data_IF_918483897577
#
_entry.id   IF_918483897577
#
_cell.length_a   1.000
_cell.length_b   1.000
_cell.length_c   1.000
_cell.angle_alpha   90.00
_cell.angle_beta   90.00
_cell.angle_gamma   90.00
#
_symmetry.space_group_name_H-M   'P 1'
#
loop_
_entity.id
_entity.type
_entity.pdbx_description
1 polymer ?
#
# COMPACT_ATOMS: atom_id res chain seq x y z
N UNK A 1 11.89 -4.05 -16.45
CA UNK A 1 13.21 -4.34 -16.84
C UNK A 1 13.77 -5.39 -15.59
N UNK A 2 14.68 -6.43 -15.56
CA UNK A 2 15.20 -7.36 -14.46
C UNK A 2 16.44 -6.19 -13.66
N UNK A 3 16.74 -6.26 -12.99
CA UNK A 3 17.92 -6.00 -11.69
C UNK A 3 18.63 -6.92 -12.18
N UNK A 4 19.58 -6.80 -13.15
CA UNK A 4 20.70 -7.55 -13.56
C UNK A 4 21.75 -7.87 -11.92
N UNK A 5 22.04 -6.99 -11.55
CA UNK A 5 22.84 -7.05 -10.40
C UNK A 5 21.93 -7.96 -9.19
N UNK A 6 20.65 -7.82 -9.20
CA UNK A 6 20.01 -8.86 -8.03
C UNK A 6 20.28 -10.35 -8.90
N UNK A 7 19.50 -10.35 -9.95
CA UNK A 7 19.97 -11.92 -10.46
C UNK A 7 21.02 -12.59 -10.65
N UNK A 8 22.59 -11.49 -10.50
CA UNK A 8 23.88 -12.29 -10.41
C UNK A 8 23.91 -12.63 -9.16
N UNK A 9 23.47 -12.13 -8.38
CA UNK A 9 23.98 -12.34 -6.84
C UNK A 9 23.14 -13.46 -6.29
N UNK A 10 22.10 -13.14 -6.75
CA UNK A 10 21.00 -14.42 -6.04
C UNK A 10 21.55 -15.86 -7.52
N UNK A 11 22.27 -15.67 -8.12
CA UNK A 11 22.17 -16.82 -9.24
C UNK A 11 23.81 -17.84 -7.96
N UNK A 12 23.40 -19.15 -9.14
CA UNK A 12 24.45 -20.14 -7.62
C UNK A 12 25.69 -19.95 -7.88
N UNK A 13 26.56 -19.53 -8.59
CA UNK A 13 27.93 -19.01 -8.94
C UNK A 13 28.00 -17.47 -8.68
N UNK A 14 26.77 -16.68 -8.58
CA UNK A 14 27.11 -15.22 -8.59
C UNK A 14 27.14 -15.30 -6.94
N UNK A 15 26.67 -15.92 -6.38
CA UNK A 15 26.26 -15.64 -4.76
C UNK A 15 27.98 -15.86 -4.39
N UNK A 16 28.50 -16.97 -4.32
CA UNK A 16 29.40 -17.41 -4.15
C UNK A 16 30.53 -16.18 -4.19
N UNK A 17 30.62 -15.65 -5.68
CA UNK A 17 31.65 -14.53 -5.79
C UNK A 17 30.81 -13.44 -5.00
N UNK A 18 30.23 -12.92 -5.17
CA UNK A 18 29.62 -12.10 -3.72
C UNK A 18 29.87 -12.22 -2.23
N UNK A 19 29.76 -13.52 -1.85
CA UNK A 19 30.10 -13.88 -0.46
C UNK A 19 31.77 -13.33 -0.45
N UNK A 20 32.28 -14.20 -1.60
CA UNK A 20 33.86 -14.07 -0.97
C UNK A 20 34.41 -12.56 -1.18
N UNK A 21 33.58 -11.72 -2.08
CA UNK A 21 33.82 -10.30 -1.96
C UNK A 21 33.35 -9.10 -0.82
N UNK A 22 32.29 -9.60 0.00
CA UNK A 22 31.43 -9.23 0.65
C UNK A 22 30.78 -8.49 -0.26
N UNK A 23 29.99 -8.43 -0.85
CA UNK A 23 29.22 -7.83 -1.75
C UNK A 23 27.69 -7.67 -1.08
N UNK A 24 27.05 -6.50 -1.39
CA UNK A 24 25.74 -6.86 -0.81
C UNK A 24 24.42 -7.82 -1.37
N UNK A 25 24.33 -8.39 -0.67
CA UNK A 25 23.04 -9.65 -1.15
C UNK A 25 21.71 -9.76 -1.45
N UNK A 26 21.13 -8.69 -1.43
CA UNK A 26 19.47 -8.38 -1.37
C UNK A 26 18.74 -9.71 -2.01
N UNK A 27 18.18 -9.96 -1.32
CA UNK A 27 16.83 -10.97 -1.61
C UNK A 27 15.96 -10.78 -2.26
N UNK A 28 16.03 -11.83 -3.66
CA UNK A 28 14.43 -11.29 -4.41
C UNK A 28 13.22 -11.67 -3.97
N UNK A 29 12.38 -10.77 -3.88
CA UNK A 29 10.91 -10.42 -3.00
C UNK A 29 10.41 -11.82 -3.63
N UNK A 30 9.70 -12.10 -2.16
CA UNK A 30 8.59 -13.25 -2.44
C UNK A 30 6.80 -12.71 -2.64
N UNK A 31 6.79 -12.69 -3.67
CA UNK A 31 5.30 -11.75 -3.86
C UNK A 31 3.86 -12.96 -3.90
N UNK A 32 2.99 -12.53 -3.98
CA UNK A 32 1.78 -13.55 -4.03
C UNK A 32 1.58 -14.13 -5.26
N UNK A 33 1.42 -15.53 -5.23
CA UNK A 33 0.57 -15.98 -6.38
C UNK A 33 -0.74 -16.55 -6.59
N UNK A 34 -2.05 -16.90 -7.59
CA UNK A 34 -2.83 -17.86 -7.13
C UNK A 34 -2.71 -18.90 -6.77
N UNK A 35 -3.35 -19.68 -5.84
CA UNK A 35 -3.09 -20.75 -5.26
C UNK A 35 -2.26 -20.93 -3.96
N UNK A 36 -1.21 -19.82 -3.90
CA UNK A 36 -0.36 -19.99 -2.49
C UNK A 36 -1.41 -19.58 -1.53
N UNK A 37 -0.65 -20.30 -0.50
CA UNK A 37 -1.60 -19.51 1.40
C UNK A 37 -1.21 -18.13 1.19
N UNK A 38 -2.14 -17.61 1.87
CA UNK A 38 -2.38 -16.56 2.20
C UNK A 38 -1.29 -15.60 2.84
N UNK A 39 -1.45 -15.86 4.32
CA UNK A 39 -1.16 -15.73 5.42
C UNK A 39 0.39 -16.53 5.64
N UNK A 40 0.92 -15.71 6.01
CA UNK A 40 2.73 -16.08 6.89
C UNK A 40 2.11 -16.95 8.25
N UNK A 41 2.74 -17.89 8.08
CA UNK A 41 2.51 -19.30 8.85
C UNK A 41 3.89 -19.57 8.89
N UNK A 42 4.44 -20.09 10.40
CA UNK A 42 3.65 -20.05 11.74
C UNK A 42 3.78 -18.63 11.82
N UNK A 43 3.02 -17.98 12.58
CA UNK A 43 2.88 -16.45 13.47
C UNK A 43 2.93 -16.48 14.78
N UNK A 44 3.78 -15.87 15.54
CA UNK A 44 3.92 -15.17 16.97
C UNK A 44 3.14 -14.32 17.34
N UNK A 45 2.32 -14.74 18.38
CA UNK A 45 1.20 -13.69 18.49
C UNK A 45 1.72 -13.42 20.37
N UNK A 46 1.41 -12.10 20.60
CA UNK A 46 1.67 -11.33 21.83
C UNK A 46 1.28 -9.93 22.15
N UNK A 47 1.47 -10.04 23.75
CA UNK A 47 1.01 -8.48 23.98
C UNK A 47 -0.41 -8.82 24.81
N UNK A 48 -0.80 -7.93 25.76
CA UNK A 48 -2.07 -8.02 26.68
C UNK A 48 -2.84 -6.98 26.32
N UNK A 49 -2.87 -6.09 25.00
CA UNK A 49 -4.15 -5.11 24.93
C UNK A 49 -5.31 -6.04 24.11
N UNK A 50 -6.74 -4.80 23.97
CA UNK A 50 -7.76 -5.16 23.13
C UNK A 50 -8.22 -6.08 21.99
N UNK A 51 -6.75 -6.17 20.81
CA UNK A 51 -7.06 -6.27 19.74
C UNK A 51 -6.41 -7.61 19.93
N UNK A 52 -6.17 -8.46 21.17
CA UNK A 52 -5.23 -10.26 21.01
C UNK A 52 -6.52 -10.52 20.39
N UNK A 53 -7.46 -10.85 20.95
CA UNK A 53 -8.89 -11.35 20.57
C UNK A 53 -8.78 -11.59 18.97
N UNK A 54 -8.95 -10.04 18.68
CA UNK A 54 -9.53 -10.49 17.14
C UNK A 54 -8.10 -11.06 16.51
N UNK A 55 -6.79 -10.72 16.64
CA UNK A 55 -5.57 -11.42 16.09
C UNK A 55 -5.84 -12.99 16.33
N UNK A 56 -6.25 -13.09 17.20
CA UNK A 56 -6.25 -14.84 17.54
C UNK A 56 -7.75 -15.48 16.39
N UNK A 57 -8.52 -14.67 16.58
CA UNK A 57 -9.74 -14.91 15.80
C UNK A 57 -9.10 -15.17 13.88
N UNK A 58 -8.36 -14.46 13.48
CA UNK A 58 -8.01 -14.28 12.46
C UNK A 58 -7.08 -15.43 11.93
N UNK A 59 -6.21 -15.79 12.91
CA UNK A 59 -5.03 -16.62 12.73
C UNK A 59 -5.75 -18.38 13.53
N UNK A 60 -7.19 -18.21 14.22
CA UNK A 60 -7.66 -19.37 14.19
C UNK A 60 -7.15 -20.83 13.43
N UNK A 61 -7.39 -20.72 12.53
CA UNK A 61 -6.90 -21.75 11.28
C UNK A 61 -5.98 -22.08 10.72
N UNK A 62 -4.82 -21.29 11.27
CA UNK A 62 -3.23 -21.64 10.96
C UNK A 62 -2.46 -21.69 12.33
N UNK A 63 -1.45 -22.52 11.99
CA UNK A 63 -0.47 -22.23 13.06
C UNK A 63 0.19 -21.52 13.83
N UNK A 64 -0.44 -20.99 14.29
CA UNK A 64 -0.40 -19.57 16.01
C UNK A 64 0.81 -20.29 16.97
N UNK A 65 1.42 -19.71 17.03
CA UNK A 65 2.61 -19.65 18.37
C UNK A 65 2.74 -18.62 18.86
N UNK A 66 1.00 -18.99 20.09
CA UNK A 66 0.68 -17.92 21.43
C UNK A 66 1.83 -18.16 22.14
N UNK A 67 2.84 -16.44 22.60
CA UNK A 67 3.73 -16.37 23.53
C UNK A 67 3.13 -16.41 24.89
N UNK A 68 3.11 -17.07 26.15
CA UNK A 68 3.19 -16.93 27.18
C UNK A 68 4.46 -16.08 27.75
N UNK A 69 4.35 -15.59 29.05
CA UNK A 69 5.64 -14.35 29.19
C UNK A 69 6.59 -15.63 30.00
N UNK A 70 6.76 -17.08 30.17
CA UNK A 70 7.49 -18.19 29.77
C UNK A 70 7.94 -18.19 28.79
N UNK A 71 7.34 -18.56 28.09
CA UNK A 71 8.00 -18.52 26.20
C UNK A 71 8.43 -17.33 25.75
N UNK A 72 7.75 -15.77 26.18
CA UNK A 72 9.01 -14.87 25.89
C UNK A 72 10.23 -14.63 26.17
N UNK A 73 10.45 -15.04 27.49
CA UNK A 73 11.61 -15.36 28.30
C UNK A 73 12.61 -16.35 27.66
N UNK A 74 12.16 -17.40 27.55
CA UNK A 74 13.04 -18.79 27.24
C UNK A 74 13.56 -19.00 25.56
N UNK A 75 14.59 -19.10 25.50
CA UNK A 75 15.17 -19.35 24.11
C UNK A 75 14.36 -20.62 23.37
N UNK A 76 14.03 -20.23 22.07
CA UNK A 76 13.35 -21.18 20.98
C UNK A 76 13.90 -20.91 20.04
N UNK A 77 14.17 -22.13 19.62
CA UNK A 77 14.94 -22.56 18.03
C UNK A 77 13.91 -22.39 17.22
N UNK A 78 12.61 -22.63 17.33
CA UNK A 78 11.20 -22.79 16.29
C UNK A 78 11.36 -21.50 15.46
N UNK A 79 11.55 -21.57 13.69
CA UNK A 79 11.69 -20.37 13.04
C UNK A 79 10.13 -20.21 12.66
N UNK A 80 9.74 -18.98 12.12
CA UNK A 80 8.59 -18.36 12.57
C UNK A 80 8.19 -17.32 10.87
N UNK A 81 7.31 -17.31 10.49
CA UNK A 81 6.99 -16.51 9.02
C UNK A 81 6.29 -14.97 9.26
N UNK A 82 5.78 -14.88 10.62
CA UNK A 82 5.26 -13.71 11.63
C UNK A 82 5.37 -13.91 12.86
N UNK A 83 5.26 -12.32 13.00
CA UNK A 83 4.73 -11.76 14.21
C UNK A 83 4.50 -10.66 14.53
N UNK A 84 3.27 -11.17 15.29
CA UNK A 84 1.86 -9.86 16.05
C UNK A 84 2.31 -9.73 17.17
N UNK A 85 2.40 -7.88 17.67
CA UNK A 85 2.66 -7.52 19.10
C UNK A 85 1.51 -6.45 19.17
N UNK A 86 0.29 -6.91 20.03
CA UNK A 86 -0.65 -5.98 20.53
C UNK A 86 -0.42 -5.12 21.32
N UNK A 87 0.19 -3.74 21.20
CA UNK A 87 1.11 -3.01 22.08
C UNK A 87 -0.17 -1.65 22.63
N UNK A 88 -1.50 -2.38 22.38
CA UNK A 88 -2.78 -1.29 22.81
C UNK A 88 -2.54 -1.45 24.16
N UNK A 89 -2.52 -2.40 24.85
CA UNK A 89 -2.09 -2.52 26.18
C UNK A 89 -1.30 -1.27 26.75
N UNK A 90 -0.01 -0.90 26.24
CA UNK A 90 0.94 -0.07 26.43
C UNK A 90 0.24 1.01 26.84
N UNK A 91 0.24 1.80 28.46
CA UNK A 91 -0.39 2.77 28.94
C UNK A 91 0.53 3.53 29.54
N UNK A 92 1.84 3.32 29.67
CA UNK A 92 2.94 4.16 30.29
C UNK A 92 4.29 3.80 29.54
N UNK A 93 5.30 4.81 29.93
CA UNK A 93 6.86 4.67 29.37
C UNK A 93 7.49 3.44 29.85
N UNK A 94 6.98 2.87 31.39
CA UNK A 94 7.82 1.56 31.93
C UNK A 94 7.53 0.40 30.23
N UNK A 95 6.36 0.57 30.55
CA UNK A 95 5.66 -0.87 29.53
C UNK A 95 6.12 -0.53 28.19
N UNK A 96 6.73 -0.02 27.82
CA UNK A 96 7.50 0.03 26.34
C UNK A 96 8.62 -1.36 26.59
N UNK A 97 8.94 -1.78 27.20
CA UNK A 97 10.12 -2.46 27.93
C UNK A 97 9.30 -4.34 27.67
N UNK A 98 8.49 -4.22 27.32
CA UNK A 98 7.94 -5.62 26.80
C UNK A 98 7.64 -5.54 25.24
N UNK A 99 7.84 -4.52 24.80
CA UNK A 99 8.03 -4.33 23.13
C UNK A 99 9.57 -5.09 23.12
N UNK A 100 10.29 -4.42 23.87
CA UNK A 100 11.92 -5.17 23.99
C UNK A 100 12.03 -6.52 23.99
N UNK A 101 11.21 -6.93 25.08
CA UNK A 101 11.93 -8.26 25.82
C UNK A 101 11.42 -9.18 24.96
N UNK A 102 9.78 -8.84 23.75
CA UNK A 102 9.16 -9.51 22.24
C UNK A 102 9.88 -9.77 21.70
N UNK A 103 10.65 -8.22 21.04
CA UNK A 103 11.50 -8.61 19.88
C UNK A 103 13.13 -9.43 19.81
N UNK A 104 13.75 -8.73 21.20
CA UNK A 104 14.87 -9.56 21.85
C UNK A 104 14.62 -10.90 21.47
N UNK A 105 13.83 -11.52 22.06
CA UNK A 105 13.94 -13.23 22.27
C UNK A 105 13.29 -13.86 20.83
N UNK A 106 12.66 -12.86 19.71
CA UNK A 106 12.34 -13.51 18.86
C UNK A 106 12.94 -12.85 17.38
N UNK A 107 13.50 -11.69 17.40
CA UNK A 107 13.92 -11.28 16.18
C UNK A 107 14.89 -12.15 15.38
N UNK A 108 15.32 -13.17 16.16
CA UNK A 108 16.36 -13.82 15.42
C UNK A 108 15.37 -15.33 15.15
N UNK A 109 14.31 -15.55 15.52
CA UNK A 109 13.05 -16.45 14.79
C UNK A 109 12.33 -16.65 13.82
N UNK A 110 12.49 -14.93 13.21
CA UNK A 110 11.86 -14.68 12.22
C UNK A 110 13.00 -15.05 11.05
N UNK A 111 11.92 -16.45 9.61
CA UNK A 111 12.49 -16.48 8.87
C UNK A 111 13.09 -15.30 7.52
N UNK A 112 13.30 -15.74 6.45
CA UNK A 112 13.71 -14.84 5.24
C UNK A 112 12.18 -14.58 4.92
N UNK A 113 12.00 -12.92 4.29
CA UNK A 113 10.47 -12.89 3.47
C UNK A 113 9.31 -12.59 5.19
N UNK A 114 9.78 -12.46 6.33
CA UNK A 114 9.01 -12.76 7.83
C UNK A 114 8.10 -11.45 7.34
N UNK A 115 6.97 -11.34 8.36
CA UNK A 115 6.19 -10.15 8.56
C UNK A 115 5.83 -10.07 10.04
N UNK A 116 5.79 -8.56 10.10
CA UNK A 116 5.93 -8.05 11.22
C UNK A 116 5.21 -6.59 11.83
N UNK A 117 3.94 -6.91 12.58
CA UNK A 117 2.79 -5.94 12.56
C UNK A 117 3.30 -5.87 14.54
N UNK A 118 2.90 -4.35 14.44
CA UNK A 118 2.72 -4.34 16.13
C UNK A 118 1.30 -3.27 15.74
N UNK A 119 0.70 -3.26 16.78
CA UNK A 119 -1.07 -2.85 16.74
C UNK A 119 -1.02 -2.54 17.77
N UNK A 120 -1.45 -0.78 17.78
CA UNK A 120 -1.62 -0.35 18.89
C UNK A 120 -3.02 0.96 18.59
N UNK A 121 -3.01 1.92 19.72
CA UNK A 121 -3.94 3.04 19.86
C UNK A 121 -3.44 4.11 19.48
N UNK A 122 -3.96 4.91 18.55
CA UNK A 122 -3.67 6.25 17.89
C UNK A 122 -3.43 7.04 19.35
N UNK A 123 -2.37 8.22 19.91
CA UNK A 123 -2.55 9.19 20.42
C UNK A 123 -3.22 9.58 20.79
N UNK A 124 -3.99 10.19 19.32
CA UNK A 124 -5.23 11.33 19.73
C UNK A 124 -6.89 10.07 20.23
N UNK A 125 -6.50 9.07 20.27
CA UNK A 125 -7.39 7.61 21.00
C UNK A 125 -6.91 7.90 21.84
N UNK A 126 -5.79 8.05 22.89
CA UNK A 126 -5.37 7.57 24.46
C UNK A 126 -6.31 8.22 25.37
N UNK A 127 -6.30 7.87 26.60
CA UNK A 127 -7.32 8.44 27.43
C UNK A 127 -6.12 9.16 28.64
N UNK A 128 -4.98 9.24 28.22
CA UNK A 128 -3.90 10.50 28.94
C UNK A 128 -2.56 10.28 27.83
N UNK A 129 -1.69 11.78 28.70
CA UNK A 129 -0.66 11.72 28.22
C UNK A 129 0.45 10.53 27.96
N UNK A 130 0.66 9.72 29.08
CA UNK A 130 1.75 8.74 29.01
C UNK A 130 1.26 7.89 27.95
N UNK A 131 0.18 7.60 27.72
CA UNK A 131 -0.08 6.55 26.93
C UNK A 131 0.22 7.04 25.36
N UNK A 132 -0.58 8.17 25.29
CA UNK A 132 -0.34 8.71 23.85
C UNK A 132 1.45 9.24 23.49
N UNK A 133 2.10 9.37 24.73
CA UNK A 133 3.65 9.51 24.43
C UNK A 133 3.97 7.78 23.90
N UNK A 134 3.57 6.71 25.11
CA UNK A 134 3.83 5.07 24.62
C UNK A 134 3.78 5.00 23.16
N UNK A 135 2.49 5.02 22.68
CA UNK A 135 1.82 5.10 21.50
C UNK A 135 2.58 5.18 20.46
N UNK A 136 2.86 6.39 20.66
CA UNK A 136 3.32 7.54 19.55
C UNK A 136 5.15 6.90 19.66
N UNK A 137 5.33 6.59 20.42
CA UNK A 137 6.71 5.85 20.10
C UNK A 137 7.00 4.91 19.56
N UNK A 138 6.05 3.79 19.21
CA UNK A 138 5.87 2.62 18.97
C UNK A 138 6.66 2.88 17.39
N UNK A 139 6.17 3.83 16.92
CA UNK A 139 6.45 4.16 15.69
C UNK A 139 7.93 4.64 15.21
N UNK A 140 8.86 4.69 16.50
CA UNK A 140 10.10 5.06 16.07
C UNK A 140 11.20 3.47 15.90
N UNK A 141 10.18 2.69 17.51
CA UNK A 141 10.84 1.10 16.94
C UNK A 141 10.73 0.52 15.85
N UNK A 142 8.97 0.82 15.60
CA UNK A 142 8.85 0.08 14.13
C UNK A 142 9.76 0.42 12.89
N UNK A 143 10.41 1.56 12.67
CA UNK A 143 10.57 1.87 11.89
C UNK A 143 12.19 1.47 11.54
N UNK A 144 12.65 1.44 13.10
CA UNK A 144 14.28 0.89 13.15
C UNK A 144 14.38 -0.28 12.84
N UNK A 145 13.36 -0.97 13.53
CA UNK A 145 13.17 -2.60 13.18
C UNK A 145 12.68 -2.99 11.77
N UNK A 146 11.94 -2.04 11.09
CA UNK A 146 12.19 -2.71 9.81
C UNK A 146 13.75 -2.21 8.66
N UNK A 147 14.61 -1.74 9.86
CA UNK A 147 16.15 -1.34 9.09
C UNK A 147 16.70 -2.32 9.34
N UNK A 148 16.34 -3.30 10.51
CA UNK A 148 17.29 -4.04 11.64
C UNK A 148 17.21 -5.70 11.23
N UNK A 149 15.65 -6.04 10.52
CA UNK A 149 15.36 -7.24 11.02
C UNK A 149 16.02 -8.08 9.10
N UNK A 150 16.13 -6.92 8.42
CA UNK A 150 16.67 -7.58 7.03
C UNK A 150 16.29 -8.79 6.48
N UNK A 151 16.54 -9.24 5.59
CA UNK A 151 16.23 -10.84 5.12
C UNK A 151 14.85 -10.64 4.48
N UNK A 152 15.04 -9.54 3.94
CA UNK A 152 13.20 -8.92 3.18
C UNK A 152 12.25 -8.98 4.14
N UNK A 153 12.19 -9.30 5.43
CA UNK A 153 11.36 -8.64 6.41
C UNK A 153 10.38 -7.31 6.48
N UNK A 154 9.17 -7.57 6.46
CA UNK A 154 8.38 -6.01 6.59
C UNK A 154 8.11 -5.83 7.57
N UNK A 155 8.65 -4.73 8.58
CA UNK A 155 7.59 -4.52 9.62
C UNK A 155 6.29 -2.62 9.74
N UNK A 156 5.75 -3.60 9.90
CA UNK A 156 4.43 -1.76 10.04
C UNK A 156 3.75 -2.00 11.18
N UNK A 157 3.19 -0.61 11.78
CA UNK A 157 2.40 -0.09 12.91
C UNK A 157 1.09 0.02 12.22
N UNK A 158 -0.16 -0.54 12.86
CA UNK A 158 -1.38 -0.25 12.36
C UNK A 158 -2.63 0.24 14.11
N UNK A 159 -2.27 1.64 14.06
CA UNK A 159 -3.05 2.10 14.86
C UNK A 159 -4.33 1.71 14.67
N UNK A 160 -5.61 1.06 15.75
CA UNK A 160 -6.45 0.85 15.54
C UNK A 160 -7.03 1.67 16.95
N UNK A 161 -8.30 2.28 16.30
CA UNK A 161 -9.12 3.17 17.01
C UNK A 161 -9.96 2.29 18.04
N UNK A 162 -10.33 2.39 19.54
CA UNK A 162 -11.27 1.79 20.21
C UNK A 162 -12.68 1.79 19.24
N UNK A 163 -12.92 0.39 19.35
CA UNK A 163 -14.35 -0.26 18.60
C UNK A 163 -14.18 -0.03 17.09
N UNK A 164 -13.15 -0.18 16.10
CA UNK A 164 -12.37 -0.78 15.37
C UNK A 164 -11.87 -1.91 15.21
N UNK A 165 -11.99 -2.68 15.80
CA UNK A 165 -11.34 -4.03 16.37
C UNK A 165 -11.57 -5.06 14.75
N UNK A 166 -13.17 -4.80 14.29
CA UNK A 166 -13.39 -5.38 13.17
C UNK A 166 -12.82 -5.33 11.68
N UNK A 167 -12.17 -3.88 11.71
CA UNK A 167 -12.12 -3.69 10.83
C UNK A 167 -9.92 -4.01 10.46
N UNK A 168 -9.80 -4.91 11.61
CA UNK A 168 -8.10 -5.93 10.99
C UNK A 168 -8.14 -6.63 10.28
N UNK A 169 -9.49 -7.43 9.55
CA UNK A 169 -9.51 -8.19 9.05
C UNK A 169 -8.26 -8.04 7.58
N UNK A 170 -8.90 -7.59 6.83
CA UNK A 170 -8.17 -6.90 5.63
C UNK A 170 -6.88 -6.50 5.63
N UNK A 171 -6.52 -5.50 7.35
CA UNK A 171 -5.16 -5.20 7.16
C UNK A 171 -4.67 -6.32 7.80
N UNK A 172 -4.64 -6.96 8.16
CA UNK A 172 -3.72 -8.22 8.90
C UNK A 172 -3.71 -8.73 7.93
N UNK A 173 -4.75 -9.37 6.75
CA UNK A 173 -4.81 -10.21 5.73
C UNK A 173 -3.74 -9.56 4.57
N UNK A 174 -3.66 -8.40 4.27
CA UNK A 174 -2.97 -7.93 3.41
C UNK A 174 -1.61 -7.57 4.09
N UNK A 175 -1.21 -7.27 5.13
CA UNK A 175 0.33 -7.14 5.44
C UNK A 175 0.92 -8.48 6.29
N UNK A 176 0.52 -9.87 6.34
CA UNK A 176 0.75 -10.48 6.56
C UNK A 176 1.17 -11.55 5.73
N UNK A 177 1.06 -11.26 4.48
CA UNK A 177 0.57 -11.68 3.50
C UNK A 177 1.79 -11.32 2.20
N UNK A 178 2.57 -12.34 1.00
CA UNK A 178 3.04 -11.82 0.34
C UNK A 178 2.59 -10.68 -0.65
N UNK A 179 1.65 -9.94 -0.46
CA UNK A 179 0.72 -9.24 -1.05
C UNK A 179 1.63 -7.56 -0.89
N UNK A 180 2.37 -7.53 0.60
CA UNK A 180 2.71 -6.49 1.33
C UNK A 180 4.15 -6.48 0.82
N UNK A 181 4.99 -7.04 -0.38
CA UNK A 181 6.08 -7.29 -0.34
C UNK A 181 6.73 -6.20 -0.18
N UNK A 182 6.61 -5.18 -1.09
CA UNK A 182 7.27 -3.80 -0.36
C UNK A 182 6.90 -2.68 -0.35
N UNK A 183 5.95 -2.85 0.83
CA UNK A 183 5.22 -2.01 1.92
C UNK A 183 5.96 -2.45 3.56
N UNK A 184 6.84 -1.12 3.47
CA UNK A 184 7.58 -1.70 4.94
C UNK A 184 8.10 0.21 5.91
N UNK A 185 7.87 -0.34 7.20
CA UNK A 185 7.98 0.66 7.65
C UNK A 185 6.91 1.66 7.72
N UNK A 186 6.01 1.57 7.08
CA UNK A 186 4.48 2.31 7.24
C UNK A 186 3.85 2.31 8.39
N UNK A 187 3.30 3.40 8.65
CA UNK A 187 2.17 3.45 10.00
C UNK A 187 0.75 3.73 9.28
N UNK A 188 -0.12 2.77 9.44
CA UNK A 188 -2.03 2.98 8.80
C UNK A 188 -2.72 3.05 10.41
N UNK A 189 -3.71 3.83 9.26
CA UNK A 189 -4.79 3.65 11.15
C UNK A 189 -5.74 3.08 10.37
N UNK A 190 -6.85 2.88 11.31
CA UNK A 190 -7.87 1.81 11.07
C UNK A 190 -8.89 2.37 12.09
N UNK A 191 -10.27 2.83 11.27
CA UNK A 191 -11.33 3.71 12.25
C UNK A 191 -12.01 2.97 12.01
N UNK A 192 -13.67 3.35 12.62
CA UNK A 192 -14.69 2.43 12.43
C UNK A 192 -14.86 2.41 11.26
N UNK A 193 -15.65 1.28 10.61
CA UNK A 193 -15.96 1.38 9.04
C UNK A 193 -17.37 2.24 8.55
N UNK A 194 -16.71 2.62 7.58
CA UNK A 194 -17.59 3.39 7.08
C UNK A 194 -19.23 2.84 6.32
N UNK A 195 -19.01 1.34 6.18
CA UNK A 195 -20.07 1.19 5.47
C UNK A 195 -20.27 -0.41 6.42
N UNK A 196 -21.00 -1.47 6.07
CA UNK A 196 -21.40 -2.75 6.69
C UNK A 196 -20.56 -3.48 6.30
N UNK A 197 -20.38 -4.60 6.80
CA UNK A 197 -19.29 -5.41 7.02
C UNK A 197 -20.89 -6.59 5.70
N UNK A 198 -20.65 -6.72 4.33
CA UNK A 198 -21.31 -8.13 3.27
C UNK A 198 -20.35 -8.99 3.68
N UNK A 199 -21.04 -10.43 3.36
CA UNK A 199 -20.38 -11.90 3.22
C UNK A 199 -19.54 -11.17 1.97
N UNK A 200 -17.83 -12.02 2.65
CA UNK A 200 -16.68 -11.35 1.72
C UNK A 200 -16.25 -12.82 1.33
N UNK A 201 -16.06 -13.14 -0.26
CA UNK A 201 -14.95 -14.07 -0.74
C UNK A 201 -14.24 -13.94 -0.93
N UNK A 202 -12.75 -14.30 -0.19
CA UNK A 202 -12.04 -13.71 0.49
C UNK A 202 -10.80 -14.42 -0.72
N UNK A 203 -11.13 -15.12 -1.42
CA UNK A 203 -10.67 -15.83 -2.62
C UNK A 203 -10.71 -14.62 -3.89
N UNK A 204 -11.87 -14.42 -3.91
CA UNK A 204 -12.31 -13.18 -5.06
C UNK A 204 -13.39 -12.12 -4.44
N UNK A 205 -12.21 -11.21 -3.47
CA UNK A 205 -12.95 -10.28 -2.95
C UNK A 205 -13.56 -8.88 -3.89
N UNK A 206 -13.59 -9.27 -4.89
CA UNK A 206 -13.85 -8.63 -6.05
C UNK A 206 -15.65 -8.82 -6.93
N UNK A 207 -15.78 -9.75 -6.75
CA UNK A 207 -16.69 -11.13 -7.28
C UNK A 207 -18.19 -9.70 -7.18
N UNK A 208 -18.53 -9.59 -8.29
CA UNK A 208 -19.65 -8.53 -8.70
C UNK A 208 -19.13 -7.23 -8.84
N UNK A 209 -17.70 -6.85 -8.59
CA UNK A 209 -17.47 -5.24 -8.42
C UNK A 209 -17.41 -4.80 -9.57
N UNK A 210 -17.65 -3.66 -10.08
CA UNK A 210 -16.98 -2.37 -10.98
C UNK A 210 -15.95 -1.86 -10.44
N UNK A 211 -14.69 -1.81 -11.41
CA UNK A 211 -13.36 -0.87 -11.44
C UNK A 211 -13.52 0.14 -12.52
N UNK A 212 -12.62 1.23 -11.99
CA UNK A 212 -11.98 1.87 -12.90
C UNK A 212 -11.10 2.53 -13.14
N UNK A 213 -10.53 2.23 -13.34
CA UNK A 213 -8.85 2.72 -13.50
C UNK A 213 -8.43 3.60 -14.68
N UNK A 214 -7.67 4.55 -14.37
CA UNK A 214 -7.36 5.64 -15.36
C UNK A 214 -5.71 5.47 -15.33
N UNK A 215 -5.47 5.64 -16.89
CA UNK A 215 -3.88 5.56 -17.12
C UNK A 215 -4.21 3.62 -17.06
N UNK A 216 -4.88 2.87 -17.98
CA UNK A 216 -4.58 1.65 -17.79
C UNK A 216 -4.00 1.18 -18.49
N UNK A 217 -3.29 1.87 -19.66
CA UNK A 217 -2.77 0.75 -20.88
C UNK A 217 -2.12 0.28 -20.83
N UNK A 218 -0.85 0.37 -20.16
CA UNK A 218 0.25 -0.02 -19.81
C UNK A 218 0.79 0.21 -17.90
N UNK A 219 1.74 -0.33 -17.54
CA UNK A 219 2.70 0.11 -16.52
C UNK A 219 1.67 -0.14 -15.41
N UNK A 220 1.91 0.48 -14.29
CA UNK A 220 1.13 0.62 -13.17
C UNK A 220 -0.51 0.70 -13.24
N UNK A 221 -0.83 1.13 -13.95
CA UNK A 221 -2.30 1.26 -13.99
C UNK A 221 -2.72 0.20 -14.49
N UNK A 222 -1.68 -0.99 -15.93
CA UNK A 222 -2.51 -1.83 -16.16
C UNK A 222 -1.90 -2.95 -14.73
N UNK A 223 -1.23 -3.08 -14.45
CA UNK A 223 -0.90 -4.27 -13.14
C UNK A 223 -2.17 -4.05 -12.43
N UNK A 224 -2.74 -2.78 -12.01
CA UNK A 224 -3.58 -2.73 -10.94
C UNK A 224 -4.74 -3.31 -12.06
N UNK A 225 -5.29 -2.85 -13.02
CA UNK A 225 -6.39 -3.60 -13.82
C UNK A 225 -6.06 -5.20 -13.95
N UNK A 226 -4.98 -5.64 -13.57
CA UNK A 226 -5.09 -7.22 -13.72
C UNK A 226 -5.09 -7.80 -12.42
N UNK A 227 -4.43 -7.16 -11.63
CA UNK A 227 -4.93 -7.37 -9.44
C UNK A 227 -6.23 -7.27 -9.60
N UNK A 228 -7.04 -6.30 -9.95
CA UNK A 228 -8.25 -6.07 -9.22
C UNK A 228 -9.48 -7.29 -10.21
N UNK A 229 -8.99 -7.52 -11.52
CA UNK A 229 -9.79 -8.34 -12.06
C UNK A 229 -9.37 -9.90 -11.69
N UNK A 230 -8.01 -9.98 -11.54
CA UNK A 230 -7.41 -11.62 -10.59
C UNK A 230 -8.34 -11.87 -9.68
N UNK A 231 -8.63 -10.51 -8.78
CA UNK A 231 -9.39 -10.58 -7.42
C UNK A 231 -11.23 -10.60 -7.51
N UNK A 232 -11.44 -10.79 -8.92
CA UNK A 232 -12.68 -11.02 -9.37
C UNK A 232 -13.60 -9.58 -9.50
N UNK A 233 -12.85 -8.49 -9.72
CA UNK A 233 -13.61 -7.15 -10.31
C UNK A 233 -13.80 -7.01 -12.12
N UNK A 234 -14.96 -6.71 -12.29
CA UNK A 234 -14.83 -6.09 -13.97
C UNK A 234 -14.04 -4.90 -13.68
N UNK A 235 -12.98 -4.79 -14.46
CA UNK A 235 -12.59 -3.42 -14.82
C UNK A 235 -12.87 -2.70 -16.12
N UNK A 236 -12.94 -1.43 -15.68
CA UNK A 236 -13.13 -0.49 -17.06
C UNK A 236 -11.74 -0.13 -16.91
N UNK A 237 -11.26 -0.07 -18.06
CA UNK A 237 -9.45 0.48 -18.28
C UNK A 237 -9.88 1.66 -19.12
N UNK A 238 -9.45 2.83 -18.27
CA UNK A 238 -9.26 4.02 -19.05
C UNK A 238 -8.04 4.80 -19.46
N UNK A 239 -7.78 4.92 -20.46
CA UNK A 239 -6.83 5.78 -20.97
C UNK A 239 -7.39 6.94 -22.33
N UNK A 240 -6.52 7.87 -22.52
CA UNK A 240 -6.17 8.52 -23.18
C UNK A 240 -6.80 8.11 -24.78
N UNK A 241 -7.60 8.88 -26.21
CA UNK A 241 -7.86 8.26 -27.47
C UNK A 241 -6.88 7.88 -28.00
N UNK A 242 -5.77 8.50 -27.94
CA UNK A 242 -4.30 8.02 -28.42
C UNK A 242 -3.88 6.86 -28.41
N UNK A 243 -3.37 6.60 -26.97
CA UNK A 243 -3.69 4.87 -26.67
C UNK A 243 -4.36 4.00 -26.99
N UNK A 244 -5.93 4.31 -27.52
CA UNK A 244 -6.64 3.22 -27.79
C UNK A 244 -6.41 1.63 -28.44
N UNK A 245 -5.37 1.62 -29.36
CA UNK A 245 -5.10 -0.01 -29.53
C UNK A 245 -4.64 -0.66 -27.95
N UNK A 246 -3.37 -0.04 -27.23
CA UNK A 246 -3.05 -0.37 -26.53
C UNK A 246 -4.33 -0.66 -25.48
N UNK A 247 -4.83 0.08 -25.12
CA UNK A 247 -5.81 0.06 -24.25
C UNK A 247 -6.84 -1.07 -24.48
N UNK A 248 -7.33 -1.27 -25.06
CA UNK A 248 -7.88 -2.39 -25.93
C UNK A 248 -7.58 -4.04 -25.67
N UNK A 249 -6.14 -3.59 -25.80
CA UNK A 249 -5.23 -5.26 -25.70
C UNK A 249 -5.32 -4.90 -23.79
N UNK A 250 -5.26 -4.35 -22.99
CA UNK A 250 -5.39 -4.05 -21.72
C UNK A 250 -7.10 -4.90 -21.15
N UNK A 251 -7.38 -4.06 -21.89
CA UNK A 251 -9.12 -4.43 -21.36
C UNK A 251 -9.19 -5.79 -21.46
N UNK A 252 -8.92 -6.06 -22.61
CA UNK A 252 -9.03 -7.81 -23.43
C UNK A 252 -8.52 -8.82 -22.60
N UNK A 253 -7.12 -8.33 -22.15
CA UNK A 253 -6.37 -9.05 -21.32
C UNK A 253 -6.81 -9.40 -20.05
N UNK A 254 -7.68 -8.66 -19.36
CA UNK A 254 -8.09 -8.58 -18.08
C UNK A 254 -9.89 -8.85 -18.19
N UNK A 255 -9.97 -9.38 -19.32
CA UNK A 255 -11.65 -9.26 -19.38
C UNK A 255 -12.61 -8.33 -19.14
N UNK A 256 -12.06 -7.41 -19.08
CA UNK A 256 -12.87 -5.90 -18.87
C UNK A 256 -13.43 -5.06 -20.00
N UNK A 257 -13.37 -4.01 -20.12
CA UNK A 257 -13.91 -2.70 -21.13
C UNK A 257 -12.91 -1.94 -21.41
N UNK A 258 -12.79 -1.13 -22.35
CA UNK A 258 -12.07 0.22 -22.42
C UNK A 258 -12.94 1.11 -22.76
N UNK A 259 -12.12 2.28 -22.70
CA UNK A 259 -12.90 3.66 -22.03
C UNK A 259 -11.79 4.52 -22.73
N UNK A 260 -11.79 5.08 -23.91
CA UNK A 260 -11.13 6.01 -24.04
C UNK A 260 -11.43 7.31 -24.15
N UNK A 261 -10.48 8.11 -22.72
CA UNK A 261 -11.20 9.29 -22.47
C UNK A 261 -9.71 9.65 -21.90
N UNK A 262 -9.84 10.97 -22.49
CA UNK A 262 -8.76 11.97 -21.90
C UNK A 262 -9.59 12.66 -20.29
N UNK A 263 -8.85 12.34 -19.63
CA UNK A 263 -9.13 12.87 -17.87
C UNK A 263 -9.50 14.50 -17.67
N UNK A 264 -8.85 14.89 -18.47
CA UNK A 264 -8.50 17.01 -18.15
C UNK A 264 -9.83 17.44 -18.96
N UNK A 265 -10.59 16.26 -20.12
CA UNK A 265 -11.49 17.58 -21.27
C UNK A 265 -12.32 17.64 -20.13
N UNK A 266 -13.24 18.90 -20.75
CA UNK A 266 -14.17 19.52 -20.00
C UNK A 266 -15.39 18.64 -19.60
N UNK A 267 -15.86 17.53 -20.46
CA UNK A 267 -16.83 16.99 -20.51
C UNK A 267 -16.83 15.91 -20.22
N UNK A 268 -15.58 15.24 -19.05
CA UNK A 268 -14.95 13.66 -18.61
C UNK A 268 -16.17 13.29 -17.86
N UNK A 269 -16.90 14.79 -16.57
CA UNK A 269 -17.62 14.10 -15.80
C UNK A 269 -18.93 13.65 -16.39
N UNK A 270 -19.60 14.72 -17.72
CA UNK A 270 -20.66 14.00 -18.04
C UNK A 270 -20.63 12.98 -18.90
N UNK A 271 -19.47 12.17 -19.44
CA UNK A 271 -19.24 10.84 -20.18
C UNK A 271 -19.23 10.26 -19.29
N UNK A 272 -18.78 10.52 -18.11
CA UNK A 272 -18.72 9.43 -17.08
C UNK A 272 -19.79 9.19 -16.24
N UNK A 273 -20.68 10.04 -16.45
CA UNK A 273 -21.99 10.23 -15.80
C UNK A 273 -23.14 8.88 -15.98
N UNK A 274 -22.66 9.33 -18.00
CA UNK A 274 -23.60 8.55 -19.22
C UNK A 274 -23.46 7.15 -18.82
N UNK A 275 -21.81 7.04 -19.20
CA UNK A 275 -21.37 5.44 -18.18
C UNK A 275 -21.90 5.04 -17.34
N UNK A 276 -21.58 5.40 -16.24
CA UNK A 276 -22.89 5.07 -15.15
C UNK A 276 -24.04 4.73 -15.00
N UNK A 277 -24.85 5.31 -15.96
CA UNK A 277 -26.08 5.53 -16.01
C UNK A 277 -26.41 4.49 -17.24
N UNK A 278 -25.61 3.49 -17.97
CA UNK A 278 -25.70 2.94 -19.06
C UNK A 278 -25.46 1.70 -17.87
N UNK A 279 -24.01 1.88 -17.37
CA UNK A 279 -23.57 0.11 -16.98
C UNK A 279 -23.33 0.01 -15.41
N UNK A 280 -24.45 0.96 -14.56
CA UNK A 280 -24.44 1.16 -13.36
C UNK A 280 -23.17 1.92 -12.66
N UNK A 281 -22.91 1.95 -10.97
CA UNK A 281 -22.05 2.59 -10.79
C UNK A 281 -21.02 2.22 -10.42
N UNK A 282 -19.68 2.63 -9.82
CA UNK A 282 -18.21 2.03 -9.60
C UNK A 282 -18.46 1.46 -8.11
N UNK A 283 -17.65 0.69 -7.74
CA UNK A 283 -17.34 -0.34 -6.40
C UNK A 283 -15.95 0.41 -6.33
N UNK A 284 -15.13 0.84 -6.98
CA UNK A 284 -13.83 0.58 -7.02
C UNK A 284 -13.40 1.81 -8.14
N UNK A 285 -12.97 2.87 -7.68
CA UNK A 285 -12.26 4.11 -9.06
C UNK A 285 -10.96 4.52 -7.95
N UNK A 286 -9.58 4.37 -9.33
CA UNK A 286 -8.44 4.23 -9.20
C UNK A 286 -7.83 5.31 -9.70
N UNK A 287 -7.76 6.46 -9.39
CA UNK A 287 -6.71 7.95 -9.87
C UNK A 287 -5.25 7.22 -10.04
N UNK A 288 -4.78 6.61 -10.78
CA UNK A 288 -3.52 6.27 -11.43
C UNK A 288 -2.87 6.84 -12.47
N UNK A 289 -3.72 7.41 -13.23
CA UNK A 289 -3.00 8.71 -14.65
C UNK A 289 -2.43 9.73 -13.90
N UNK A 290 -1.01 10.00 -14.73
CA UNK A 290 -0.39 10.88 -14.14
C UNK A 290 0.73 11.08 -14.71
N UNK A 291 1.48 12.29 -15.36
CA UNK A 291 2.68 12.73 -16.21
C UNK A 291 4.19 13.54 -15.04
N UNK A 292 4.59 13.47 -15.85
CA UNK A 292 5.62 13.89 -15.35
C UNK A 292 6.08 15.37 -16.23
N UNK A 293 6.86 16.32 -15.97
CA UNK A 293 7.16 17.71 -17.22
C UNK A 293 8.50 17.93 -15.85
N UNK A 294 9.57 17.27 -16.27
CA UNK A 294 10.67 17.89 -15.08
C UNK A 294 11.50 18.82 -15.88
N UNK A 295 11.49 19.75 -15.02
CA UNK A 295 12.03 21.15 -14.95
C UNK A 295 12.39 21.85 -13.58
N UNK A 296 13.82 22.07 -13.91
CA UNK A 296 14.06 22.98 -12.53
C UNK A 296 13.21 24.85 -12.77
N UNK A 297 12.19 24.98 -11.99
CA UNK A 297 11.23 26.06 -11.67
C UNK A 297 11.66 27.52 -12.24
N UNK A 298 13.27 27.28 -12.64
CA UNK A 298 13.06 28.46 -13.36
C UNK A 298 13.26 28.22 -15.16
N UNK A 299 13.53 27.41 -15.55
CA UNK A 299 13.52 27.16 -16.80
C UNK A 299 11.79 26.08 -17.39
N UNK A 300 11.09 26.53 -16.24
CA UNK A 300 10.03 25.30 -16.34
C UNK A 300 8.73 26.46 -17.18
N UNK A 301 8.14 25.80 -18.47
CA UNK A 301 6.78 26.62 -19.13
C UNK A 301 6.16 26.34 -18.57
N UNK A 302 5.17 27.32 -19.02
CA UNK A 302 3.95 27.40 -17.90
C UNK A 302 2.86 26.39 -18.21
N UNK A 303 2.81 25.86 -19.40
CA UNK A 303 2.26 24.69 -20.59
C UNK A 303 2.69 23.33 -19.65
N UNK A 304 4.00 23.17 -19.03
CA UNK A 304 4.38 21.87 -18.49
C UNK A 304 4.20 21.90 -17.07
N UNK A 305 4.07 22.86 -16.40
CA UNK A 305 3.57 23.92 -15.23
C UNK A 305 1.64 22.90 -14.99
N UNK A 306 0.90 23.88 -16.18
CA UNK A 306 -0.33 23.58 -15.71
C UNK A 306 -0.48 22.10 -16.21
N UNK A 307 -0.05 21.45 -16.89
CA UNK A 307 -0.35 20.59 -17.95
C UNK A 307 -0.16 19.43 -16.90
N UNK A 308 1.09 18.93 -16.05
CA UNK A 308 1.14 18.30 -14.48
C UNK A 308 0.22 18.33 -13.58
N UNK A 309 -0.35 19.84 -13.26
CA UNK A 309 -1.74 20.12 -12.40
C UNK A 309 -2.89 19.53 -12.49
N UNK A 310 -3.26 19.56 -13.75
CA UNK A 310 -4.66 19.05 -14.63
C UNK A 310 -4.56 18.04 -14.02
N UNK A 311 -3.70 17.00 -15.23
CA UNK A 311 -3.76 15.87 -14.93
C UNK A 311 -3.55 14.73 -13.62
N UNK A 312 -2.40 15.39 -13.11
CA UNK A 312 -2.23 14.63 -12.07
C UNK A 312 -3.04 15.01 -10.57
N UNK A 313 -3.43 16.25 -10.26
CA UNK A 313 -4.31 16.67 -9.14
C UNK A 313 -5.48 17.04 -9.62
N UNK A 314 -6.18 18.07 -10.24
CA UNK A 314 -7.38 18.80 -10.87
C UNK A 314 -8.48 17.49 -11.72
N UNK A 315 -7.69 16.96 -12.44
CA UNK A 315 -8.88 16.06 -12.76
C UNK A 315 -8.87 14.61 -11.55
N UNK A 316 -8.52 14.18 -11.21
CA UNK A 316 -8.60 13.46 -9.98
C UNK A 316 -9.51 13.92 -9.16
N UNK A 317 -9.64 15.41 -9.06
CA UNK A 317 -10.10 16.00 -7.48
C UNK A 317 -11.36 16.08 -8.38
N UNK A 318 -11.72 16.62 -9.56
CA UNK A 318 -13.05 16.93 -10.77
C UNK A 318 -13.87 15.80 -10.55
N UNK A 319 -13.12 14.61 -11.05
CA UNK A 319 -14.03 13.23 -10.91
C UNK A 319 -14.46 12.49 -10.04
N UNK A 320 -13.72 12.65 -8.92
CA UNK A 320 -13.97 12.19 -7.43
C UNK A 320 -15.23 12.38 -7.14
N UNK A 321 -15.35 14.51 -6.89
CA UNK A 321 -16.49 15.31 -6.32
C UNK A 321 -18.15 15.02 -7.64
N UNK A 322 -17.52 14.91 -9.03
CA UNK A 322 -18.29 14.02 -9.69
C UNK A 322 -18.98 12.95 -9.53
N UNK A 323 -18.52 12.10 -9.61
CA UNK A 323 -19.07 10.41 -9.29
C UNK A 323 -19.93 10.48 -7.73
N UNK A 324 -18.87 11.32 -6.55
CA UNK A 324 -19.60 11.29 -5.27
C UNK A 324 -20.98 12.04 -5.38
N UNK A 325 -20.87 13.29 -6.25
CA UNK A 325 -22.32 14.22 -6.49
C UNK A 325 -23.75 13.45 -7.17
N UNK A 326 -23.36 12.26 -8.27
CA UNK A 326 -24.36 11.86 -9.22
C UNK A 326 -24.33 10.53 -8.63
N UNK A 327 -24.38 9.88 -7.16
CA UNK A 327 -24.59 8.56 -7.32
C UNK A 327 -23.73 7.46 -8.42
N UNK A 328 -22.18 8.26 -8.48
CA UNK A 328 -21.40 7.09 -9.41
C UNK A 328 -20.91 6.05 -8.55
N UNK A 329 -20.78 6.33 -7.56
CA UNK A 329 -20.30 4.63 -6.57
C UNK A 329 -21.27 4.47 -5.77
N UNK A 330 -21.55 3.07 -5.69
CA UNK A 330 -22.40 2.40 -4.87
C UNK A 330 -22.01 2.54 -3.40
N UNK A 331 -22.68 2.16 -2.34
CA UNK A 331 -22.34 2.39 -1.19
C UNK A 331 -21.24 0.97 -0.72
N UNK A 332 -20.36 1.52 -0.18
CA UNK A 332 -19.00 0.88 0.27
C UNK A 332 -17.93 0.65 -1.10
N UNK A 333 -18.10 1.80 -1.51
CA UNK A 333 -17.71 2.75 -2.67
C UNK A 333 -16.20 3.19 -2.16
N UNK A 334 -15.12 2.45 -3.32
CA UNK A 334 -13.38 2.93 -2.87
C UNK A 334 -12.88 3.82 -3.73
N UNK A 335 -12.29 5.01 -3.57
CA UNK A 335 -11.58 5.60 -4.15
C UNK A 335 -10.17 5.57 -3.87
N UNK A 336 -9.18 5.29 -4.39
CA UNK A 336 -7.55 5.33 -4.44
C UNK A 336 -7.38 6.25 -5.46
N UNK A 337 -6.61 6.98 -4.31
CA UNK A 337 -5.35 8.06 -5.47
C UNK A 337 -4.35 7.45 -5.63
N UNK A 338 -3.03 7.72 -6.74
CA UNK A 338 -1.70 7.81 -6.69
C UNK A 338 -0.61 8.84 -6.42
N UNK A 339 -0.25 9.55 -5.48
CA UNK A 339 0.53 9.89 -5.02
C UNK A 339 1.97 9.63 -5.26
N UNK A 340 2.86 10.16 -4.54
CA UNK A 340 4.74 9.49 -4.91
C UNK A 340 5.61 9.97 -3.77
N UNK A 341 6.75 9.72 -3.27
CA UNK A 341 7.56 9.77 -2.59
C UNK A 341 7.99 11.24 -3.03
N UNK A 342 7.87 11.52 -4.33
CA UNK A 342 8.27 13.36 -4.89
C UNK A 342 7.28 14.19 -4.00
N UNK A 343 6.10 13.84 -3.59
CA UNK A 343 5.07 14.62 -3.13
C UNK A 343 5.07 14.62 -1.48
N UNK A 344 5.89 13.92 -0.85
CA UNK A 344 6.21 14.18 0.51
C UNK A 344 7.76 14.09 0.63
N UNK A 345 8.67 13.99 -0.09
CA UNK A 345 10.12 14.41 0.32
C UNK A 345 10.30 16.00 -0.47
N UNK A 346 9.95 16.10 -1.56
CA UNK A 346 10.39 17.15 -2.63
C UNK A 346 11.03 16.18 -3.91
N UNK A 347 11.85 17.03 -5.13
CA UNK A 347 12.33 16.45 -5.87
C UNK A 347 13.27 17.36 -6.37
N UNK A 348 14.47 17.47 -6.93
CA UNK A 348 15.02 18.29 -8.09
C UNK A 348 14.20 18.14 -9.85
N UNK A 349 13.80 19.30 -10.13
CA UNK A 349 13.27 18.98 -10.96
C UNK A 349 11.84 19.03 -11.28
N UNK A 350 11.37 18.59 -9.87
CA UNK A 350 9.50 17.95 -9.95
C UNK A 350 8.91 19.16 -9.47
N UNK A 351 8.91 20.39 -9.26
CA UNK A 351 8.54 21.71 -8.16
C UNK A 351 6.99 20.98 -8.76
N UNK A 352 6.56 21.15 -10.04
CA UNK A 352 5.63 20.68 -10.51
C UNK A 352 4.94 19.33 -9.84
N UNK A 353 5.93 18.46 -10.31
CA UNK A 353 5.13 17.09 -10.13
C UNK A 353 4.60 16.75 -8.55
N UNK A 354 5.96 17.50 -7.67
CA UNK A 354 5.81 17.14 -5.94
C UNK A 354 4.72 18.07 -5.64
N UNK A 355 4.36 19.63 -6.12
CA UNK A 355 3.04 20.01 -5.95
C UNK A 355 1.89 19.08 -5.77
N UNK A 356 1.89 18.89 -7.29
CA UNK A 356 0.52 18.36 -7.33
C UNK A 356 0.45 16.72 -6.82
N UNK A 357 1.40 16.09 -6.38
CA UNK A 357 1.34 14.13 -5.59
C UNK A 357 1.46 14.69 -3.68
N UNK A 358 1.82 16.17 -3.69
CA UNK A 358 1.26 16.75 -2.14
C UNK A 358 0.20 17.20 -2.24
N UNK A 359 -0.30 17.55 -3.31
CA UNK A 359 -2.31 18.06 -3.54
C UNK A 359 -2.90 17.01 -3.34
N UNK A 360 -2.49 15.73 -4.07
CA UNK A 360 -3.30 14.57 -4.27
C UNK A 360 -3.25 13.97 -2.59
N UNK A 361 -2.33 14.39 -1.69
CA UNK A 361 -2.33 13.59 -0.05
C UNK A 361 -3.52 15.03 0.59
N UNK A 362 -3.29 16.18 -0.14
CA UNK A 362 -4.54 16.92 0.46
C UNK A 362 -5.60 16.43 0.09
N UNK A 363 -5.88 15.97 -1.16
CA UNK A 363 -7.00 15.28 -1.58
C UNK A 363 -7.75 14.63 -1.10
N UNK A 364 -7.06 13.65 -0.73
CA UNK A 364 -7.45 12.46 0.20
C UNK A 364 -7.75 12.32 1.52
N UNK A 365 -7.02 13.61 2.42
CA UNK A 365 -7.38 13.83 4.11
C UNK A 365 -8.59 15.07 3.96
N UNK A 366 -9.00 15.68 2.84
CA UNK A 366 -9.78 16.55 2.66
C UNK A 366 -11.14 15.84 2.32
N UNK A 367 -10.78 15.31 1.25
CA UNK A 367 -12.57 14.29 0.62
C UNK A 367 -12.90 13.01 1.62
N UNK A 368 -12.07 12.66 2.66
CA UNK A 368 -12.32 11.41 2.80
C UNK A 368 -13.56 11.38 3.99
N UNK A 369 -13.90 12.88 4.57
CA UNK A 369 -15.08 13.11 5.48
C UNK A 369 -16.52 13.06 4.67
N UNK A 370 -16.00 13.86 3.86
CA UNK A 370 -17.49 13.67 2.32
C UNK A 370 -17.57 12.59 1.84
N UNK A 371 -17.10 11.81 1.83
CA UNK A 371 -16.99 10.15 1.38
C UNK A 371 -17.33 9.31 2.16
N UNK A 372 -16.73 9.49 2.98
CA UNK A 372 -17.42 9.00 4.44
C UNK A 372 -18.89 8.75 4.82
N UNK A 373 -19.62 10.02 4.90
CA UNK A 373 -21.00 10.60 4.26
C UNK A 373 -22.01 9.77 3.40
N UNK A 374 -21.10 9.22 2.88
CA UNK A 374 -21.66 8.55 1.59
C UNK A 374 -21.20 7.26 1.20
N UNK A 375 -20.88 6.57 2.43
CA UNK A 375 -20.23 4.96 2.68
C UNK A 375 -19.38 4.96 1.63
N UNK A 376 -18.34 5.63 1.63
CA UNK A 376 -17.37 5.53 0.61
C UNK A 376 -15.82 6.18 1.39
N UNK A 377 -14.88 5.54 1.02
CA UNK A 377 -13.43 5.72 1.44
C UNK A 377 -12.30 6.15 0.38
N UNK A 378 -11.63 7.15 0.67
CA UNK A 378 -10.79 7.56 -0.06
C UNK A 378 -9.56 7.85 0.59
N UNK A 379 -7.92 6.87 0.22
CA UNK A 379 -7.28 6.88 0.03
C UNK A 379 -6.33 6.81 -0.92
N UNK A 380 -4.77 7.18 -0.28
CA UNK A 380 -3.46 6.92 -1.41
C UNK A 380 -2.81 5.84 -1.18
N UNK A 381 -1.69 5.44 -2.50
CA UNK A 381 -0.57 4.77 -2.18
C UNK A 381 0.68 6.03 -2.63
N UNK A 382 1.72 5.99 -2.22
CA UNK A 382 2.81 6.72 -2.35
C UNK A 382 3.81 6.21 -2.47
N UNK A 383 3.51 5.34 -4.15
CA UNK A 383 5.09 4.87 -5.09
C UNK A 383 6.25 5.63 -4.38
N UNK A 384 7.73 4.52 -4.01
CA UNK A 384 8.74 4.93 -4.48
C UNK A 384 9.32 4.56 -5.41
N UNK A 385 10.48 4.18 -5.52
CA UNK A 385 10.82 3.56 -7.02
C UNK A 385 10.51 2.50 -7.23
N UNK A 386 9.99 2.29 -8.46
CA UNK A 386 9.18 1.17 -9.29
C UNK A 386 9.51 1.11 -10.46
N UNK A 387 10.41 -0.40 -10.95
CA UNK A 387 10.71 -0.82 -12.02
C UNK A 387 9.46 -0.72 -13.24
N UNK A 388 9.17 0.42 -13.62
CA UNK A 388 8.92 0.62 -15.10
C UNK A 388 9.37 0.55 -16.36
N UNK A 389 8.63 0.90 -17.30
CA UNK A 389 9.10 1.67 -18.95
C UNK A 389 9.75 3.19 -18.94
N UNK A 390 9.20 4.14 -17.58
CA UNK A 390 9.49 5.31 -17.14
C UNK A 390 10.82 5.15 -16.33
N UNK A 391 11.18 4.43 -15.51
CA UNK A 391 12.48 4.68 -14.67
C UNK A 391 13.68 3.89 -14.99
N UNK A 392 13.32 3.48 -16.70
CA UNK A 392 14.23 2.85 -17.43
C UNK A 392 14.65 4.01 -17.99
N UNK A 393 14.59 5.26 -18.15
CA UNK A 393 14.93 6.18 -18.78
C UNK A 393 16.12 7.30 -17.97
N UNK A 394 16.15 6.79 -16.74
CA UNK A 394 16.90 7.53 -15.83
C UNK A 394 18.10 7.10 -15.90
N UNK A 395 18.94 8.02 -15.83
CA UNK A 395 20.57 7.71 -16.04
C UNK A 395 21.00 6.19 -14.76
N UNK A 396 21.82 5.58 -15.35
CA UNK A 396 22.66 4.32 -14.50
C UNK A 396 22.56 4.45 -13.27
N UNK A 397 23.54 5.45 -12.97
CA UNK A 397 23.57 5.89 -11.27
C UNK A 397 22.90 6.35 -10.53
N UNK A 398 21.73 7.36 -11.02
CA UNK A 398 20.36 7.93 -10.36
C UNK A 398 19.83 6.58 -9.40
N UNK A 399 19.78 6.12 -11.51
CA UNK A 399 18.60 4.48 -11.03
C UNK A 399 18.99 3.67 -9.86
N UNK A 400 20.41 3.57 -10.24
CA UNK A 400 20.96 2.23 -9.20
C UNK A 400 20.85 2.95 -7.92
N UNK A 401 21.36 4.26 -7.16
CA UNK A 401 21.22 4.96 -5.96
C UNK A 401 19.88 4.82 -5.55
N UNK A 402 18.79 5.03 -6.31
CA UNK A 402 17.26 5.34 -6.15
C UNK A 402 16.20 3.59 -5.68
N UNK A 403 17.05 2.61 -6.52
CA UNK A 403 16.75 1.41 -6.58
C UNK A 403 17.59 0.35 -5.33
N UNK A 404 18.64 1.34 -4.95
CA UNK A 404 18.74 0.54 -3.22
C UNK A 404 19.27 1.62 -1.84
N UNK A 405 18.82 2.53 -2.19
CA UNK A 405 18.19 3.54 -0.99
C UNK A 405 16.65 3.00 -0.65
N UNK A 406 16.41 2.10 0.33
CA UNK A 406 15.54 1.08 0.86
C UNK A 406 16.11 -0.19 1.87
N UNK A 407 14.94 -0.05 2.47
CA UNK A 407 15.78 -1.44 3.55
C UNK A 407 15.70 -2.83 2.87
N UNK A 408 14.80 -3.13 1.87
CA UNK A 408 15.13 -4.25 0.58
C UNK A 408 16.14 -4.12 -0.34
N UNK A 409 16.47 -3.09 -0.58
CA UNK A 409 18.05 -2.93 -1.36
C UNK A 409 17.58 -3.41 -2.82
N UNK A 410 16.20 -3.19 -3.27
CA UNK A 410 15.84 -3.29 -4.66
C UNK A 410 15.10 -2.28 -4.93
N UNK A 411 14.95 -2.42 -6.64
CA UNK A 411 13.26 -1.36 -6.78
C UNK A 411 12.00 -2.02 -6.57
N UNK A 412 11.35 -1.45 -6.42
CA UNK A 412 9.65 -2.34 -6.33
C UNK A 412 9.45 -2.62 -7.43
N UNK A 413 8.20 -3.61 -8.13
CA UNK A 413 7.25 -3.69 -9.25
C UNK A 413 6.34 -3.32 -9.32
N UNK A 414 5.52 -2.91 -10.82
CA UNK A 414 3.88 -2.37 -10.43
C UNK A 414 2.98 -3.22 -9.57
N UNK A 415 3.21 -4.49 -9.82
CA UNK A 415 2.04 -5.40 -8.35
C UNK A 415 2.33 -5.12 -7.52
N UNK A 416 3.24 -4.42 -6.96
CA UNK A 416 3.60 -4.17 -5.32
C UNK A 416 2.45 -2.84 -5.05
N UNK A 417 2.51 -2.44 -6.09
CA UNK A 417 1.81 -0.83 -6.16
C UNK A 417 0.08 -1.11 -6.22
N UNK A 418 -0.01 -2.08 -7.16
CA UNK A 418 -1.20 -2.88 -7.74
C UNK A 418 -2.21 -3.48 -6.55
N UNK A 419 -0.91 -4.47 -5.90
CA UNK A 419 -1.82 -5.08 -4.76
C UNK A 419 -1.95 -4.28 -2.81
N UNK A 420 -1.14 -2.89 -3.12
CA UNK A 420 -1.82 -2.15 -2.15
C UNK A 420 -3.20 -1.71 -2.35
N UNK A 421 -3.06 -1.25 -3.81
CA UNK A 421 -4.21 -0.46 -4.52
C UNK A 421 -5.50 -1.30 -3.70
N UNK A 422 -5.37 -2.74 -4.19
CA UNK A 422 -6.52 -3.67 -3.64
C UNK A 422 -6.87 -4.03 -2.36
N UNK A 423 -5.60 -3.73 -1.64
CA UNK A 423 -6.24 -3.62 -0.33
C UNK A 423 -7.06 -2.51 0.20
N UNK A 424 -6.54 -1.44 0.09
CA UNK A 424 -6.96 -0.09 0.24
C UNK A 424 -8.63 -0.07 -0.38
N UNK A 425 -8.33 -0.82 -1.64
CA UNK A 425 -10.15 -1.08 -2.40
C UNK A 425 -11.15 -2.26 -1.85
N UNK A 426 -10.65 -2.61 -0.97
CA UNK A 426 -11.11 -4.36 -0.22
C UNK A 426 -12.45 -3.76 0.11
N UNK A 427 -13.29 -4.99 -0.03
CA UNK A 427 -14.33 -4.75 0.61
C UNK A 427 -14.68 -4.52 2.46
N UNK A 428 -13.72 -5.26 2.84
CA UNK A 428 -13.28 -4.98 4.28
C UNK A 428 -12.25 -3.82 4.88
N UNK A 429 -11.62 -3.55 3.75
CA UNK A 429 -11.39 -2.14 4.29
C UNK A 429 -11.93 -0.76 4.87
N UNK A 430 -13.54 -0.80 4.92
CA UNK A 430 -13.96 0.73 5.11
C UNK A 430 -13.90 1.04 6.17
N UNK A 431 -12.80 0.70 7.03
CA UNK A 431 -12.06 1.30 8.27
C UNK A 431 -10.67 2.22 7.92
N UNK A 432 -10.35 1.97 6.46
CA UNK A 432 -8.95 2.45 6.23
C UNK A 432 -9.72 3.94 5.50
N UNK A 433 -9.78 5.38 5.67
CA UNK A 433 -9.66 6.44 5.50
C UNK A 433 -8.87 7.53 5.59
N UNK A 434 -9.10 8.35 4.35
CA UNK A 434 -7.68 9.59 4.55
C UNK A 434 -6.60 9.18 4.79
N UNK A 435 -6.19 7.89 4.31
CA UNK A 435 -4.63 7.05 4.96
C UNK A 435 -3.76 7.52 2.91
N UNK A 436 -2.42 7.38 3.74
CA UNK A 436 -1.39 7.52 2.70
C UNK A 436 -0.46 6.65 2.96
N UNK A 437 -0.43 5.22 2.29
CA UNK A 437 0.66 4.53 2.09
C UNK A 437 1.54 4.36 1.91
N UNK A 438 2.66 4.55 1.88
CA UNK A 438 4.35 4.22 1.05
C UNK A 438 4.46 2.89 0.24
N UNK A 439 4.44 2.70 -0.70
CA UNK A 439 5.05 1.51 -1.23
C UNK A 439 6.43 1.35 -1.92
N UNK A 440 7.09 1.36 -1.05
CA UNK A 440 8.69 1.88 -1.03
C UNK A 440 9.65 1.27 -0.74
N UNK A 441 9.47 -0.15 0.07
CA UNK A 441 10.82 -0.67 1.04
C UNK A 441 11.27 -0.36 1.52
N UNK A 442 10.67 0.75 1.96
CA UNK A 442 10.80 1.79 3.67
C UNK A 442 12.19 2.42 2.63
N UNK A 443 11.84 3.26 2.03
CA UNK A 443 12.75 4.41 1.29
C UNK A 443 13.43 4.88 2.49
N UNK A 444 14.62 5.45 2.55
CA UNK A 444 15.55 6.61 3.21
C UNK A 444 14.61 8.11 3.17
N UNK A 445 13.75 8.23 1.60
CA UNK A 445 13.16 9.62 1.67
C UNK A 445 12.54 9.35 2.19
N UNK A 446 11.78 11.12 2.98
CA UNK A 446 10.78 11.54 3.33
C UNK A 446 10.91 12.36 4.48
N UNK A 447 9.81 13.31 4.80
CA UNK A 447 9.56 13.72 6.17
C UNK A 447 8.92 13.36 6.94
#
# INVERSE_FOLDING_TARGET
MSDSYLSFVNSPWGRRLAQAVGLPQPLALQRHRSGQAGLANPVIIAGAGRLLASVQRIFSATDTVAATPATLKAPSTVKVQGAVFDASGVTDLQQLDELYLFFHSNAKRLGQHGRVVVLGTAPEHCHDLPQAIAQRALEGLVRSLAKELRRAITVQLLYVAPGAEDALDSSLGFFLSRRSAYVSGQVVRLEKPVDGHAAINWDKPFAGKRALVTGASRGIGLAIAQVLARDGAHVVCVDVPQAQQALQQAATSVGGSALPLDITAADTAALLQTHVSQYGAFDVVVHNAGITRDKTIAKMTEVAWRSVLAVNLEAPLQLSEALLDSQGLNPGGRIVCVSSISGIAGNLGQSNYATSKAGVIGLVQGLAPRAAARQVTVNAVAPGFIETQMTAKIPLMIREAGRRMNSLSQGGQPIDVAETIAWLAHPASGGVNGQVVRVCGQSLLGA
#
